data_IF_317546221852
#
_entry.id   IF_317546221852
#
_cell.length_a   1.000
_cell.length_b   1.000
_cell.length_c   1.000
_cell.angle_alpha   90.00
_cell.angle_beta   90.00
_cell.angle_gamma   90.00
#
_symmetry.space_group_name_H-M   'P 1'
#
loop_
_entity.id
_entity.type
_entity.pdbx_description
1 polymer ?
#
# COMPACT_ATOMS: atom_id res chain seq x y z
N UNK A 1 -30.90 -7.67 -0.20
CA UNK A 1 -30.05 -6.37 -0.87
C UNK A 1 -29.69 -6.39 -1.69
N UNK A 2 -29.04 -4.83 -1.79
CA UNK A 2 -28.64 -5.08 -3.91
C UNK A 2 -26.77 -4.68 -3.39
N UNK A 3 -25.97 -5.37 -3.93
CA UNK A 3 -24.47 -4.90 -3.29
C UNK A 3 -24.44 -3.52 -4.73
N UNK A 4 -23.99 -2.66 -3.62
CA UNK A 4 -23.32 -1.63 -4.29
C UNK A 4 -21.80 -1.66 -4.95
N UNK A 5 -21.53 -0.87 -6.19
CA UNK A 5 -21.22 -1.16 -6.84
C UNK A 5 -19.34 -1.93 -7.18
N UNK A 6 -19.29 -2.59 -8.19
CA UNK A 6 -17.90 -3.27 -8.41
C UNK A 6 -17.21 -2.17 -9.54
N UNK A 7 -17.86 -0.96 -9.55
CA UNK A 7 -17.60 0.02 -10.55
C UNK A 7 -16.97 1.44 -9.66
N UNK A 8 -16.99 0.91 -8.29
CA UNK A 8 -16.04 1.97 -7.61
C UNK A 8 -14.84 1.84 -7.10
N UNK A 9 -14.50 0.69 -7.26
CA UNK A 9 -13.56 -0.60 -7.04
C UNK A 9 -12.43 -0.39 -8.50
N UNK A 10 -13.37 -0.94 -9.74
CA UNK A 10 -12.49 -0.72 -10.45
C UNK A 10 -11.96 0.80 -11.37
N UNK A 11 -12.66 1.31 -11.55
CA UNK A 11 -12.11 3.05 -11.36
C UNK A 11 -11.25 3.29 -10.45
N UNK A 12 -11.14 2.95 -9.08
CA UNK A 12 -9.94 3.55 -8.34
C UNK A 12 -8.66 1.93 -8.71
N UNK A 13 -9.49 1.37 -9.06
CA UNK A 13 -8.09 0.33 -9.84
C UNK A 13 -7.53 1.46 -11.01
N UNK A 14 -7.73 1.82 -11.96
CA UNK A 14 -7.65 2.40 -13.06
C UNK A 14 -6.92 3.49 -12.60
N UNK A 15 -7.68 4.21 -11.78
CA UNK A 15 -6.63 6.03 -11.05
C UNK A 15 -5.66 5.10 -10.45
N UNK A 16 -5.15 4.13 -9.81
CA UNK A 16 -4.32 4.04 -9.18
C UNK A 16 -3.27 3.21 -10.36
N UNK A 17 -3.77 2.98 -11.31
CA UNK A 17 -2.65 2.91 -12.29
C UNK A 17 -2.12 3.93 -13.14
N UNK A 18 -2.97 5.01 -13.32
CA UNK A 18 -3.08 6.02 -13.89
C UNK A 18 -1.84 6.61 -13.22
N UNK A 19 -2.23 6.98 -11.57
CA UNK A 19 -1.49 8.03 -11.03
C UNK A 19 0.03 7.56 -10.73
N UNK A 20 0.17 6.10 -10.55
CA UNK A 20 1.42 5.56 -10.31
C UNK A 20 2.16 5.07 -11.25
N UNK A 21 2.05 5.22 -13.07
CA UNK A 21 2.14 4.21 -14.12
C UNK A 21 3.34 3.19 -13.83
N UNK A 22 3.55 2.45 -15.06
CA UNK A 22 4.94 1.66 -15.02
C UNK A 22 5.88 2.13 -14.85
N UNK A 23 6.67 1.50 -13.93
CA UNK A 23 7.65 1.42 -13.32
C UNK A 23 8.91 0.61 -14.14
N UNK A 24 9.75 0.60 -14.97
CA UNK A 24 10.80 -0.39 -15.46
C UNK A 24 11.54 -0.49 -14.40
N UNK A 25 11.91 0.36 -13.54
CA UNK A 25 13.38 -0.06 -12.83
C UNK A 25 13.19 -0.95 -11.61
N UNK A 26 14.28 -1.73 -11.38
CA UNK A 26 13.98 -2.44 -10.09
C UNK A 26 14.22 -1.34 -8.93
N UNK A 27 13.27 -1.70 -7.43
CA UNK A 27 13.76 -1.15 -6.30
C UNK A 27 14.73 -0.67 -6.11
N UNK A 28 15.04 0.14 -5.68
CA UNK A 28 16.57 -0.07 -4.94
C UNK A 28 16.55 -1.07 -3.49
N UNK A 29 15.91 -1.07 -2.91
CA UNK A 29 15.67 -2.78 -1.84
C UNK A 29 13.72 -3.20 -1.97
N UNK A 30 14.57 -4.46 -2.52
CA UNK A 30 13.15 -5.28 -2.77
C UNK A 30 11.97 -5.38 -1.43
N UNK A 31 11.19 -6.08 -1.19
CA UNK A 31 10.20 -6.34 -0.34
C UNK A 31 10.77 -7.57 0.59
N UNK A 32 11.30 -8.38 -0.21
CA UNK A 32 12.12 -9.43 0.41
C UNK A 32 13.26 -9.15 0.89
N UNK A 33 14.22 -8.44 0.77
CA UNK A 33 15.59 -7.67 1.03
C UNK A 33 14.99 -7.11 2.51
N UNK A 34 14.03 -6.17 2.21
CA UNK A 34 13.51 -5.59 3.42
C UNK A 34 13.44 -6.03 4.52
N UNK A 35 12.70 -7.50 4.08
CA UNK A 35 11.92 -8.83 5.53
C UNK A 35 12.76 -9.01 5.78
N UNK A 36 14.01 -9.37 5.42
CA UNK A 36 15.76 -9.29 5.41
C UNK A 36 16.31 -8.74 6.63
N UNK A 37 15.73 -7.72 6.59
CA UNK A 37 16.63 -6.47 7.55
C UNK A 37 15.60 -6.40 8.71
N UNK A 38 14.29 -6.77 8.89
CA UNK A 38 13.49 -6.81 9.64
C UNK A 38 13.91 -7.75 10.58
N UNK A 39 14.33 -9.14 9.84
CA UNK A 39 14.83 -10.22 10.52
C UNK A 39 16.25 -10.16 10.89
N UNK A 40 17.06 -9.11 10.90
CA UNK A 40 18.34 -8.42 11.20
C UNK A 40 19.62 -9.00 10.23
N UNK A 41 18.83 -9.64 9.44
CA UNK A 41 19.76 -9.80 8.08
C UNK A 41 20.21 -8.97 7.11
N UNK A 42 21.30 -9.20 6.59
CA UNK A 42 21.46 -8.57 5.53
C UNK A 42 20.24 -8.69 4.24
N UNK A 43 20.12 -7.00 3.47
CA UNK A 43 19.27 -7.24 2.38
C UNK A 43 19.84 -8.13 1.32
N UNK A 44 18.91 -9.18 0.49
CA UNK A 44 19.06 -9.71 -0.53
C UNK A 44 19.21 -8.97 -1.61
N UNK A 45 20.60 -9.38 -2.43
CA UNK A 45 20.11 -8.98 -3.71
C UNK A 45 18.94 -8.91 -4.61
N UNK A 46 18.37 -8.20 -5.93
CA UNK A 46 17.34 -8.32 -6.54
C UNK A 46 17.44 -9.83 -7.05
N UNK A 47 16.65 -9.85 -7.52
CA UNK A 47 16.60 -11.79 -8.36
C UNK A 47 15.17 -11.79 -9.12
N UNK A 48 15.09 -11.84 -10.43
CA UNK A 48 13.47 -11.62 -11.02
C UNK A 48 12.74 -12.56 -10.89
N UNK A 49 13.36 -13.98 -10.63
CA UNK A 49 12.48 -15.19 -9.77
C UNK A 49 11.76 -14.94 -9.08
N UNK A 50 12.48 -14.40 -7.99
CA UNK A 50 12.17 -14.03 -6.41
C UNK A 50 11.34 -12.94 -6.02
N UNK A 51 11.57 -12.09 -6.73
CA UNK A 51 11.02 -10.67 -6.54
C UNK A 51 9.93 -10.38 -7.16
N UNK A 52 9.28 -10.68 -8.10
CA UNK A 52 8.39 -10.88 -8.79
C UNK A 52 7.17 -10.33 -7.55
N UNK A 53 6.23 -9.36 -8.02
CA UNK A 53 5.25 -9.18 -6.65
C UNK A 53 4.03 -9.81 -6.56
N UNK A 54 4.07 -11.24 -6.91
CA UNK A 54 2.56 -11.83 -6.81
C UNK A 54 1.82 -11.50 -5.40
N UNK A 55 0.83 -12.44 -5.44
CA UNK A 55 0.01 -12.08 -3.80
C UNK A 55 0.30 -13.29 -2.65
N UNK A 56 1.17 -13.81 -3.13
CA UNK A 56 2.19 -15.24 -2.26
C UNK A 56 3.25 -14.10 -1.42
N UNK A 57 3.88 -13.57 -2.85
CA UNK A 57 5.60 -12.88 -2.35
C UNK A 57 4.72 -11.95 -1.39
N UNK A 58 4.11 -10.78 -1.82
CA UNK A 58 3.35 -10.06 -0.89
C UNK A 58 3.46 -10.16 0.86
N UNK A 59 2.66 -11.01 0.55
CA UNK A 59 2.19 -11.95 2.14
C UNK A 59 3.09 -12.56 2.63
N UNK A 60 4.13 -12.98 1.72
CA UNK A 60 5.33 -14.06 3.02
C UNK A 60 5.84 -12.76 3.35
N UNK A 61 6.44 -11.61 2.59
CA UNK A 61 7.57 -10.25 2.95
C UNK A 61 6.64 -9.27 3.44
N UNK A 62 5.68 -9.21 3.72
CA UNK A 62 5.19 -8.28 4.43
C UNK A 62 5.49 -7.42 5.73
N UNK A 63 6.02 -7.83 6.38
CA UNK A 63 7.23 -6.96 7.73
C UNK A 63 8.13 -5.87 6.64
N UNK A 64 8.69 -7.05 5.65
CA UNK A 64 9.53 -5.91 4.64
C UNK A 64 9.16 -4.03 4.18
N UNK A 65 7.87 -4.21 4.23
CA UNK A 65 7.19 -2.86 4.24
C UNK A 65 7.41 -1.93 4.76
N UNK A 66 8.23 -2.19 6.53
CA UNK A 66 8.94 -1.25 6.98
C UNK A 66 9.86 -1.34 7.14
N UNK A 67 11.01 -1.62 6.62
CA UNK A 67 12.49 -0.94 6.08
C UNK A 67 11.99 -0.51 4.33
N UNK A 68 11.25 -0.67 3.31
CA UNK A 68 11.29 -0.02 2.48
C UNK A 68 11.84 1.49 2.48
N UNK A 69 13.24 1.46 1.67
CA UNK A 69 13.37 3.16 1.54
C UNK A 69 12.02 4.11 0.41
N UNK A 70 12.43 5.32 0.47
CA UNK A 70 10.95 6.06 -0.29
C UNK A 70 10.96 5.73 -1.70
N UNK A 71 12.13 5.50 -2.98
CA UNK A 71 11.96 5.16 -3.57
C UNK A 71 11.09 3.82 -4.02
N UNK A 72 11.46 2.95 -3.34
CA UNK A 72 11.21 1.41 -3.27
C UNK A 72 9.66 1.54 -2.62
N UNK A 73 9.76 2.07 -1.41
CA UNK A 73 8.13 2.33 -1.29
C UNK A 73 6.63 2.73 -2.42
N UNK A 74 7.41 3.76 -2.97
CA UNK A 74 6.37 4.10 -4.20
C UNK A 74 6.29 2.91 -5.26
N UNK A 75 7.52 2.25 -5.07
CA UNK A 75 7.45 1.20 -6.37
C UNK A 75 6.55 0.50 -5.99
N UNK A 76 6.25 -0.04 -4.49
CA UNK A 76 5.61 -1.30 -3.73
C UNK A 76 4.03 -0.59 -3.55
N UNK A 77 3.97 0.58 -3.49
CA UNK A 77 2.66 1.24 -3.19
C UNK A 77 1.42 0.80 -3.77
N UNK A 78 1.68 1.03 -5.23
CA UNK A 78 0.35 0.62 -5.82
C UNK A 78 -0.18 -0.79 -6.20
N UNK A 79 1.32 -1.41 -6.17
CA UNK A 79 0.99 -3.00 -6.46
C UNK A 79 0.22 -3.63 -4.62
N UNK A 80 0.56 -2.53 -4.00
CA UNK A 80 0.16 -3.37 -2.26
C UNK A 80 -1.79 -2.84 -2.40
N UNK A 81 -1.75 -1.54 -2.60
CA UNK A 81 -3.26 -1.18 -3.41
C UNK A 81 -3.88 -1.87 -3.53
N UNK A 82 -3.34 -2.18 -5.02
CA UNK A 82 -4.19 -3.42 -5.73
C UNK A 82 -4.20 -4.31 -5.33
N UNK A 83 -3.58 -5.40 -4.54
CA UNK A 83 -3.41 -6.69 -3.81
C UNK A 83 -4.50 -6.40 -2.45
N UNK A 84 -4.46 -5.33 -2.05
CA UNK A 84 -5.61 -4.94 -1.07
C UNK A 84 -7.17 -5.00 -1.59
N UNK A 85 -7.19 -4.86 -2.39
CA UNK A 85 -8.59 -4.12 -3.21
C UNK A 85 -8.95 -5.69 -3.69
N UNK A 86 -7.88 -6.70 -3.98
CA UNK A 86 -8.40 -8.12 -4.26
C UNK A 86 -8.79 -8.69 -2.98
N UNK A 87 -8.34 -8.58 -2.00
CA UNK A 87 -8.73 -8.94 -0.72
C UNK A 87 -9.26 -8.56 -0.27
N UNK A 88 -10.27 -7.33 0.16
CA UNK A 88 -11.00 -6.69 0.30
C UNK A 88 -12.37 -7.14 -0.29
N UNK A 89 -12.29 -7.34 -2.49
CA UNK A 89 -12.96 -8.13 -3.18
C UNK A 89 -13.78 -9.37 -2.58
N UNK A 90 -12.79 -10.34 -1.84
CA UNK A 90 -12.42 -11.43 -1.66
C UNK A 90 -12.94 -11.79 -0.25
N UNK A 91 -13.46 -10.81 0.74
CA UNK A 91 -13.32 -11.04 1.92
C UNK A 91 -12.53 -11.56 2.87
N UNK A 92 -10.82 -11.62 2.83
CA UNK A 92 -9.89 -12.75 2.79
C UNK A 92 -9.02 -11.67 3.74
N UNK A 93 -8.53 -12.35 4.89
CA UNK A 93 -7.81 -11.42 5.57
C UNK A 93 -6.28 -11.44 5.19
N UNK A 94 -5.47 -10.54 5.68
CA UNK A 94 -4.21 -10.13 4.43
C UNK A 94 -3.47 -9.08 5.37
N UNK A 95 -2.28 -10.05 6.24
CA UNK A 95 -1.33 -9.24 6.74
C UNK A 95 -0.68 -8.11 6.02
N UNK A 96 -0.18 -8.28 4.41
CA UNK A 96 0.28 -7.46 3.74
C UNK A 96 -0.35 -6.15 4.01
N UNK A 97 -1.82 -6.24 3.79
CA UNK A 97 -2.56 -5.00 3.36
C UNK A 97 -3.39 -4.46 4.92
N UNK A 98 -2.77 -4.89 6.03
CA UNK A 98 -2.46 -4.75 7.58
C UNK A 98 -1.21 -3.89 7.90
N UNK A 99 -0.29 -4.52 7.11
CA UNK A 99 0.97 -3.64 7.28
C UNK A 99 1.08 -2.19 5.82
N UNK A 100 0.71 -2.35 5.02
CA UNK A 100 0.42 -1.31 4.65
C UNK A 100 -0.41 -0.20 5.20
N UNK A 101 -2.21 -0.63 5.56
CA UNK A 101 -2.82 0.15 6.20
C UNK A 101 -1.81 1.14 7.48
N UNK A 102 -0.91 0.35 7.96
CA UNK A 102 0.45 0.79 8.96
C UNK A 102 1.24 1.62 8.76
N UNK A 103 1.76 1.55 7.35
CA UNK A 103 2.93 1.99 6.67
C UNK A 103 2.39 3.47 6.15
N UNK A 104 0.77 3.64 5.90
CA UNK A 104 0.42 4.86 5.24
C UNK A 104 0.05 5.72 6.66
N UNK A 105 0.72 5.58 7.85
CA UNK A 105 0.27 6.32 9.23
C UNK A 105 1.72 6.79 9.92
N UNK A 106 1.70 7.92 10.53
CA UNK A 106 2.84 8.97 11.19
C UNK A 106 2.84 7.88 12.31
N UNK A 107 4.26 7.98 11.94
CA UNK A 107 5.47 8.84 11.68
C UNK A 107 5.75 8.47 10.97
N UNK A 108 5.68 9.79 9.60
CA UNK A 108 6.69 9.59 8.64
C UNK A 108 8.14 8.93 8.49
N UNK A 109 8.86 8.26 7.52
CA UNK A 109 10.12 7.88 7.47
C UNK A 109 11.20 9.54 7.51
N UNK A 110 12.07 9.13 7.93
CA UNK A 110 13.15 10.16 7.25
C UNK A 110 14.71 9.12 6.14
N UNK A 111 14.33 9.20 5.31
CA UNK A 111 13.74 10.63 4.14
C UNK A 111 12.25 10.29 4.13
N UNK A 112 11.40 11.58 3.69
CA UNK A 112 9.78 11.39 3.82
C UNK A 112 9.42 10.57 2.85
N UNK A 113 8.44 10.17 3.04
CA UNK A 113 7.46 9.07 1.80
C UNK A 113 6.78 9.77 1.58
N UNK A 114 5.52 10.35 2.26
CA UNK A 114 4.12 10.64 2.19
C UNK A 114 4.61 12.29 1.06
N UNK A 115 5.19 13.42 1.27
CA UNK A 115 5.71 13.95 0.77
C UNK A 115 6.39 14.21 -0.38
N UNK A 116 6.93 12.93 -0.67
CA UNK A 116 7.25 12.46 -2.25
C UNK A 116 6.12 12.22 -3.24
N UNK A 117 4.75 11.85 -2.83
CA UNK A 117 3.83 11.66 -3.84
C UNK A 117 3.57 13.00 -4.66
N UNK A 118 2.95 12.51 -5.93
CA UNK A 118 2.25 13.88 -6.38
C UNK A 118 1.30 14.06 -6.30
N UNK A 119 0.39 15.33 -6.35
CA UNK A 119 -1.06 15.20 -6.08
C UNK A 119 -2.08 14.21 -6.34
N UNK A 120 -1.87 13.85 -7.87
CA UNK A 120 -2.28 12.48 -8.47
C UNK A 120 -2.15 11.35 -7.74
N UNK A 121 -0.76 11.06 -7.02
CA UNK A 121 -0.63 9.81 -6.68
C UNK A 121 -1.12 9.88 -4.87
N UNK A 122 -0.94 10.75 -4.71
CA UNK A 122 -1.92 11.42 -2.81
C UNK A 122 -3.36 11.10 -3.47
N UNK A 123 -3.68 11.67 -3.84
CA UNK A 123 -5.52 11.19 -4.85
C UNK A 123 -5.44 10.10 -4.71
N UNK A 124 -4.60 8.92 -4.72
CA UNK A 124 -5.34 7.53 -5.27
C UNK A 124 -5.15 6.65 -3.88
N UNK A 125 -4.24 7.33 -3.72
CA UNK A 125 -4.15 6.86 -1.73
C UNK A 125 -5.29 7.41 -0.73
N UNK A 126 -6.01 8.61 -0.93
CA UNK A 126 -6.81 9.52 -0.16
C UNK A 126 -8.12 8.07 -0.74
N UNK A 127 -8.41 7.71 -2.02
CA UNK A 127 -9.31 7.33 -2.53
C UNK A 127 -8.96 5.75 -2.10
N UNK A 128 -8.24 5.25 -1.79
CA UNK A 128 -8.33 3.66 -1.93
C UNK A 128 -8.73 3.74 -0.39
N UNK A 129 -8.23 4.89 0.76
CA UNK A 129 -8.75 4.39 2.07
C UNK A 129 -9.68 4.81 2.09
N UNK A 130 -10.76 6.09 1.28
CA UNK A 130 -11.68 6.09 1.68
C UNK A 130 -12.53 4.96 1.66
N UNK A 131 -12.66 4.22 0.36
CA UNK A 131 -13.15 2.90 0.11
C UNK A 131 -12.87 2.12 1.18
N UNK A 132 -12.34 1.95 1.72
CA UNK A 132 -11.90 1.29 2.86
C UNK A 132 -12.39 1.29 4.42
N UNK A 133 -12.41 2.64 4.33
CA UNK A 133 -12.87 3.32 5.54
C UNK A 133 -14.65 3.41 5.75
N UNK A 134 -15.04 3.51 4.50
CA UNK A 134 -16.81 3.31 4.70
C UNK A 134 -17.39 2.64 3.90
N UNK A 135 -16.96 1.79 2.92
CA UNK A 135 -17.85 0.55 2.46
C UNK A 135 -17.81 -0.22 3.28
N UNK A 136 -18.79 -0.67 3.51
CA UNK A 136 -19.69 -1.35 4.40
C UNK A 136 -19.16 -3.01 4.24
N UNK A 137 -18.58 -3.48 3.38
CA UNK A 137 -17.67 -4.47 3.09
C UNK A 137 -16.52 -4.86 3.27
N UNK A 138 -15.81 -3.62 4.17
CA UNK A 138 -14.87 -3.74 4.16
C UNK A 138 -14.35 -3.95 5.91
N UNK A 139 -13.34 -4.97 5.82
CA UNK A 139 -12.63 -5.02 7.52
C UNK A 139 -11.99 -4.64 7.84
N UNK A 140 -11.73 -3.41 7.29
CA UNK A 140 -10.34 -2.46 7.19
C UNK A 140 -10.30 -0.80 7.70
N UNK A 141 -11.59 -1.04 8.28
CA UNK A 141 -12.97 0.48 8.75
C UNK A 141 -12.11 0.94 9.30
N UNK A 142 -11.39 0.60 10.62
CA UNK A 142 -10.74 1.10 12.00
C UNK A 142 -9.27 1.88 11.26
N UNK A 143 -8.65 0.65 10.94
CA UNK A 143 -7.44 1.34 10.29
C UNK A 143 -7.30 1.88 9.49
N UNK A 144 -8.09 2.06 8.17
CA UNK A 144 -8.42 3.16 7.15
C UNK A 144 -8.49 4.13 7.43
N UNK A 145 -9.78 4.28 7.95
CA UNK A 145 -10.24 5.89 8.96
C UNK A 145 -8.91 6.28 10.10
N UNK A 146 -8.36 5.56 10.62
CA UNK A 146 -7.29 5.96 11.59
C UNK A 146 -6.08 6.89 10.71
N UNK A 147 -5.39 5.93 9.49
CA UNK A 147 -5.16 5.95 8.58
C UNK A 147 -5.63 8.09 8.06
N UNK A 148 -6.84 7.81 7.81
CA UNK A 148 -7.00 9.19 7.22
C UNK A 148 -6.99 10.25 8.26
N UNK A 149 -7.42 9.83 9.01
CA UNK A 149 -7.27 10.69 10.52
C UNK A 149 -5.97 11.36 11.00
N UNK A 150 -4.86 10.75 11.01
CA UNK A 150 -3.65 10.91 11.20
C UNK A 150 -3.19 11.53 10.00
N UNK A 151 -3.19 11.52 8.83
CA UNK A 151 -2.25 12.31 7.71
C UNK A 151 -3.00 12.57 6.28
N UNK A 152 -3.90 11.61 5.88
CA UNK A 152 -4.41 12.02 4.67
C UNK A 152 -6.29 12.97 4.08
N UNK A 153 -6.41 13.04 5.40
CA UNK A 153 -7.62 13.80 5.39
C UNK A 153 -7.62 15.02 5.25
N UNK A 154 -8.57 16.11 5.29
CA UNK A 154 -8.38 17.54 5.75
C UNK A 154 -8.16 17.38 6.58
N UNK A 155 -7.58 18.67 7.16
CA UNK A 155 -7.73 18.36 8.97
C UNK A 155 -7.38 17.61 9.53
N UNK A 156 -5.99 16.14 8.85
CA UNK A 156 -5.54 15.43 9.45
C UNK A 156 -4.46 15.82 10.89
N UNK A 157 -4.68 15.00 11.83
CA UNK A 157 -3.77 15.43 12.48
C UNK A 157 -2.12 15.88 12.03
N UNK A 158 -1.33 15.14 11.63
CA UNK A 158 -0.13 15.07 11.57
C UNK A 158 0.77 16.02 10.02
N UNK A 159 -0.55 16.45 9.26
CA UNK A 159 -0.59 16.76 7.96
C UNK A 159 0.53 18.22 8.00
#
# INVERSE_FOLDING_TARGET
MKEPPICEEAALRDLIAAAFGERPDPPTITLRGSNALDDYGPPAPWDAALDTPDAAYLEENCWGQHHLDPASWRHYLPILMRHALDRFRDHAPSPSTDTLLFSLRPPDRVPPRFATLSPEQEAAVLQFLDLLAFDPRSTYTDDAMTALEEYWAPGATYR
#
